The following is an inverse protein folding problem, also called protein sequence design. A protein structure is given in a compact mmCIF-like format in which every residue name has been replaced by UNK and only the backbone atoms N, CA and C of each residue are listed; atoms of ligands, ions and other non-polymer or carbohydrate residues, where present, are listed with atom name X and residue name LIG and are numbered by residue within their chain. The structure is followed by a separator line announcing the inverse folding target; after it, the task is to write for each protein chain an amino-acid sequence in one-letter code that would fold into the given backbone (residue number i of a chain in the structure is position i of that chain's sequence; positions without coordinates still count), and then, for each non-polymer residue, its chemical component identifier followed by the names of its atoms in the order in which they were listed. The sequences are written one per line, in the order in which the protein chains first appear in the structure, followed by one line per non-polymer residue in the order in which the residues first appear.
data_IF_694565079134
#
_entry.id   IF_694565079134
#
_cell.length_a   1.000
_cell.length_b   1.000
_cell.length_c   1.000
_cell.angle_alpha   90.00
_cell.angle_beta   90.00
_cell.angle_gamma   90.00
#
_symmetry.space_group_name_H-M   'P 1'
#
loop_
_entity.id
_entity.type
_entity.pdbx_description
1 polymer ?
#
# COMPACT_ATOMS: atom_id res chain seq x y z
N UNK A 1 -0.02 -7.64 6.28
CA UNK A 1 -0.47 -6.06 6.96
C UNK A 1 -0.45 -5.35 5.70
N UNK A 2 -1.78 -5.02 4.93
CA UNK A 2 -2.09 -4.11 4.33
C UNK A 2 -2.20 -2.45 4.92
N UNK A 3 -1.22 -1.49 4.46
CA UNK A 3 -1.69 -0.14 4.69
C UNK A 3 -2.50 0.59 3.96
N UNK A 4 -4.13 0.34 3.99
CA UNK A 4 -4.63 1.05 3.56
C UNK A 4 -4.91 2.86 3.99
N UNK A 5 -4.17 3.74 3.07
CA UNK A 5 -4.57 5.25 3.02
C UNK A 5 -4.00 5.96 4.56
N UNK A 6 -3.12 6.46 4.45
CA UNK A 6 -3.22 7.47 5.82
C UNK A 6 -3.76 8.64 5.05
N UNK A 7 -5.12 8.81 5.85
CA UNK A 7 -5.64 9.75 5.44
C UNK A 7 -5.62 10.73 7.12
N UNK A 8 -5.27 12.17 6.18
CA UNK A 8 -5.19 13.07 7.13
C UNK A 8 -6.13 14.04 6.62
N UNK A 9 -7.68 14.29 7.93
CA UNK A 9 -8.04 14.99 7.66
C UNK A 9 -7.73 16.26 8.14
N UNK A 10 -7.75 17.66 7.37
CA UNK A 10 -7.05 18.69 7.69
C UNK A 10 -8.61 19.64 8.17
N UNK A 11 -9.28 19.81 9.42
CA UNK A 11 -10.44 20.93 9.53
C UNK A 11 -8.87 22.03 9.94
N UNK A 12 -9.63 23.02 9.82
CA UNK A 12 -8.48 24.23 9.85
C UNK A 12 -7.81 24.60 11.50
N UNK A 13 -6.88 24.16 11.50
CA UNK A 13 -5.73 24.60 12.69
C UNK A 13 -5.19 23.36 12.98
N UNK A 14 -3.41 23.65 13.31
CA UNK A 14 -2.60 22.56 13.67
C UNK A 14 -2.87 22.31 15.31
N UNK A 15 -3.43 20.78 16.02
CA UNK A 15 -3.68 20.53 17.24
C UNK A 15 -5.15 20.37 17.75
N UNK A 16 -6.00 19.83 16.94
CA UNK A 16 -7.37 19.97 17.18
C UNK A 16 -7.79 18.19 16.41
N UNK A 17 -7.41 17.68 15.64
CA UNK A 17 -8.36 16.62 14.88
C UNK A 17 -7.10 15.54 15.47
N UNK A 18 -7.63 14.33 15.95
CA UNK A 18 -7.24 13.04 15.57
C UNK A 18 -7.20 12.75 14.70
N UNK A 19 -5.87 12.11 13.67
CA UNK A 19 -5.22 12.15 13.26
C UNK A 19 -5.19 10.19 13.08
N UNK A 20 -6.10 9.71 12.26
CA UNK A 20 -6.80 8.11 12.14
C UNK A 20 -5.79 7.08 10.75
N UNK A 21 -4.82 6.65 11.57
CA UNK A 21 -3.70 5.91 10.91
C UNK A 21 -4.96 4.52 10.97
N UNK A 22 -5.14 3.56 9.63
CA UNK A 22 -5.80 2.25 9.47
C UNK A 22 -4.36 1.53 9.44
N UNK A 23 -4.80 0.50 10.08
CA UNK A 23 -3.53 -0.66 9.96
C UNK A 23 -4.07 -2.04 10.79
N UNK A 24 -3.99 -3.20 9.16
CA UNK A 24 -4.62 -3.95 9.38
C UNK A 24 -5.83 -4.48 9.15
N UNK A 25 -5.98 -5.77 8.57
CA UNK A 25 -6.98 -6.46 7.23
C UNK A 25 -8.18 -6.57 8.14
N UNK A 26 -8.14 -6.79 9.76
CA UNK A 26 -9.43 -7.35 10.52
C UNK A 26 -9.91 -6.24 11.63
N UNK A 27 -9.59 -5.26 11.66
CA UNK A 27 -10.23 -4.55 12.14
C UNK A 27 -9.73 -3.11 12.57
N UNK A 28 -10.90 -1.68 12.50
CA UNK A 28 -10.57 -0.80 12.24
C UNK A 28 -9.37 -0.36 13.95
N UNK A 29 -8.35 -0.51 13.88
CA UNK A 29 -7.83 0.41 14.93
C UNK A 29 -7.53 1.63 15.08
N UNK A 30 -8.63 2.64 15.65
CA UNK A 30 -8.76 3.87 15.53
C UNK A 30 -7.48 4.41 16.64
N UNK A 31 -6.19 4.73 16.12
CA UNK A 31 -5.09 4.89 16.66
C UNK A 31 -5.33 6.99 16.71
N UNK A 32 -5.98 6.75 17.80
CA UNK A 32 -4.85 8.40 18.22
C UNK A 32 -3.81 9.05 18.38
N UNK A 33 -3.78 10.12 17.65
CA UNK A 33 -2.49 10.90 17.43
C UNK A 33 -2.79 12.08 17.75
N UNK A 34 -1.35 12.24 18.76
CA UNK A 34 -1.21 13.42 19.24
C UNK A 34 -0.14 14.45 18.73
N UNK A 35 -0.52 15.80 18.03
CA UNK A 35 0.33 16.44 17.27
C UNK A 35 1.83 17.15 18.62
N UNK A 36 3.09 16.82 18.34
CA UNK A 36 3.82 17.73 18.55
C UNK A 36 4.02 18.97 17.60
N UNK A 37 3.72 20.28 17.99
CA UNK A 37 3.78 21.11 17.69
C UNK A 37 4.94 21.84 16.90
N UNK A 38 5.95 21.45 18.15
CA UNK A 38 7.25 21.69 17.95
C UNK A 38 8.10 21.12 16.93
N UNK A 39 7.81 20.01 17.55
CA UNK A 39 8.76 18.80 16.15
C UNK A 39 8.05 18.56 15.15
N UNK A 40 7.01 18.89 14.74
CA UNK A 40 6.14 18.95 13.33
C UNK A 40 5.38 17.57 13.39
N UNK A 41 5.51 16.64 13.93
CA UNK A 41 5.41 15.25 14.33
C UNK A 41 3.89 14.67 14.86
N UNK A 42 3.47 13.83 14.78
CA UNK A 42 1.97 13.14 15.13
C UNK A 42 2.79 11.94 16.09
N UNK A 43 2.44 11.86 17.57
CA UNK A 43 2.70 10.27 18.23
C UNK A 43 1.69 9.64 18.00
N UNK A 44 1.88 8.40 17.59
CA UNK A 44 0.57 7.16 18.08
C UNK A 44 0.31 7.02 19.32
N UNK A 45 -0.73 7.46 19.98
CA UNK A 45 -1.80 7.10 21.24
C UNK A 45 -1.72 5.34 20.93
N UNK A 46 -0.98 4.93 21.89
CA UNK A 46 -1.22 3.63 21.91
C UNK A 46 -2.28 2.79 22.02
N UNK A 47 -2.73 1.43 21.63
CA UNK A 47 -4.01 0.89 22.48
C UNK A 47 -4.10 0.73 24.17
N UNK A 48 -4.91 0.94 25.13
CA UNK A 48 -4.78 0.78 26.17
C UNK A 48 -3.44 -0.32 27.27
N UNK A 49 -2.58 0.57 27.06
CA UNK A 49 -1.59 -0.73 27.60
C UNK A 49 -0.50 -1.18 26.75
N UNK A 50 -0.17 -0.63 25.49
CA UNK A 50 0.69 -0.44 24.64
C UNK A 50 1.13 1.24 24.50
N UNK A 51 2.58 1.38 24.58
CA UNK A 51 2.84 2.32 24.49
C UNK A 51 4.05 2.94 23.02
N UNK A 52 3.19 3.42 21.84
CA UNK A 52 3.53 3.49 20.88
C UNK A 52 4.47 4.44 20.58
N UNK A 53 5.26 5.10 21.49
CA UNK A 53 6.21 6.25 21.58
C UNK A 53 7.62 5.93 20.24
N UNK A 54 7.24 4.65 20.08
CA UNK A 54 8.46 4.29 18.56
C UNK A 54 7.91 4.67 17.35
N UNK A 55 7.03 4.89 17.63
CA UNK A 55 6.33 5.16 15.50
C UNK A 55 6.06 6.53 16.10
N UNK A 56 6.87 7.15 14.88
CA UNK A 56 6.45 8.83 14.46
C UNK A 56 6.29 9.45 12.91
N UNK A 57 4.77 9.97 12.81
CA UNK A 57 4.39 10.42 11.95
C UNK A 57 5.03 11.75 11.37
N UNK A 58 6.06 11.89 10.43
CA UNK A 58 6.16 13.47 10.49
C UNK A 58 5.85 13.94 8.97
N UNK A 59 5.41 15.04 8.30
CA UNK A 59 5.48 16.42 8.54
C UNK A 59 6.52 16.60 7.18
N UNK A 60 6.57 15.99 6.13
CA UNK A 60 8.38 15.80 5.35
C UNK A 60 8.92 16.93 4.50
N UNK A 61 7.42 16.76 3.80
CA UNK A 61 7.37 17.74 2.74
C UNK A 61 8.58 18.04 1.97
N UNK A 62 9.56 16.84 1.49
CA UNK A 62 10.51 16.50 0.93
C UNK A 62 10.80 15.64 -0.54
N UNK A 63 11.31 15.84 -1.26
CA UNK A 63 12.10 15.16 -2.25
C UNK A 63 13.28 13.73 -1.87
N UNK A 64 12.71 12.60 -1.89
CA UNK A 64 14.00 11.58 -1.10
C UNK A 64 14.28 10.67 -2.29
N UNK A 65 15.41 10.66 -2.67
CA UNK A 65 16.24 9.94 -3.89
C UNK A 65 15.04 10.55 -5.57
N UNK A 66 15.00 11.50 -5.31
CA UNK A 66 13.97 12.34 -6.79
C UNK A 66 12.55 12.26 -6.46
N UNK A 67 11.68 11.19 -5.77
CA UNK A 67 10.66 11.17 -5.52
C UNK A 67 10.26 12.01 -4.78
N UNK A 68 8.94 13.06 -5.05
CA UNK A 68 8.06 13.78 -3.90
C UNK A 68 7.46 13.11 -2.75
N UNK A 69 7.68 13.31 -1.55
CA UNK A 69 7.20 12.81 -0.48
C UNK A 69 6.52 13.61 0.57
N UNK A 70 5.41 13.28 0.98
CA UNK A 70 4.49 14.68 2.01
C UNK A 70 4.78 14.25 2.97
N UNK A 71 4.67 12.68 3.54
CA UNK A 71 4.75 12.45 5.04
C UNK A 71 5.62 11.64 5.22
N UNK A 72 6.03 11.42 6.21
CA UNK A 72 7.28 9.92 6.63
C UNK A 72 6.95 9.85 7.97
N UNK A 73 6.54 7.95 8.11
CA UNK A 73 6.19 6.89 9.28
C UNK A 73 7.57 6.49 9.08
N UNK A 74 8.30 6.98 10.61
CA UNK A 74 9.27 5.85 11.12
C UNK A 74 9.01 5.03 12.58
N UNK A 75 9.42 4.21 12.25
CA UNK A 75 9.43 2.70 13.73
C UNK A 75 10.80 2.69 14.11
N UNK A 76 10.66 1.94 15.58
CA UNK A 76 11.82 1.86 16.21
C UNK A 76 13.22 1.49 15.33
N UNK A 77 12.84 0.07 14.57
CA UNK A 77 13.66 -0.62 13.69
C UNK A 77 14.08 0.15 12.62
N UNK A 78 14.18 1.81 12.55
CA UNK A 78 14.50 2.23 11.34
C UNK A 78 13.77 2.09 9.94
N UNK A 79 12.70 1.62 10.11
CA UNK A 79 12.17 1.47 8.91
C UNK A 79 11.72 2.86 8.57
N UNK A 80 11.68 3.13 7.38
CA UNK A 80 11.55 4.57 7.05
C UNK A 80 9.94 4.48 6.03
N UNK A 81 8.78 4.59 6.08
CA UNK A 81 7.94 4.24 4.62
C UNK A 81 7.52 6.02 5.08
N UNK A 82 7.47 6.53 3.32
CA UNK A 82 7.13 7.82 2.77
C UNK A 82 6.41 7.68 1.90
N UNK A 83 4.97 8.79 2.41
CA UNK A 83 3.66 8.89 1.15
C UNK A 83 3.48 10.15 0.73
N UNK A 84 3.11 10.33 -0.64
CA UNK A 84 2.96 11.48 -1.20
C UNK A 84 1.88 11.84 -0.54
N UNK A 85 1.33 13.28 -1.30
CA UNK A 85 0.42 14.42 -0.63
C UNK A 85 -0.99 13.64 -0.75
N UNK A 86 -1.42 12.25 -1.38
CA UNK A 86 -2.47 11.54 -1.36
C UNK A 86 -2.91 10.47 -0.39
N UNK A 87 -1.46 10.47 0.18
CA UNK A 87 -1.38 9.56 1.38
C UNK A 87 -0.77 7.72 1.16
N UNK A 88 -0.76 8.07 -0.36
CA UNK A 88 0.01 6.64 -0.78
C UNK A 88 1.30 6.55 -0.90
N UNK A 89 1.59 5.38 0.03
CA UNK A 89 3.17 4.77 0.04
C UNK A 89 3.58 5.08 -1.63
N UNK A 90 4.97 5.28 -1.66
CA UNK A 90 5.82 5.57 -2.68
C UNK A 90 7.15 5.22 -2.38
N UNK A 91 7.84 4.98 -1.44
CA UNK A 91 9.28 4.71 -0.92
C UNK A 91 8.93 4.27 0.22
N UNK A 92 9.97 2.51 0.49
CA UNK A 92 10.72 2.23 1.59
C UNK A 92 11.91 2.67 1.98
N UNK A 93 12.43 2.54 3.37
CA UNK A 93 14.07 2.39 3.29
C UNK A 93 14.17 1.84 4.21
N UNK A 94 14.66 0.91 4.77
CA UNK A 94 15.13 -0.09 6.30
C UNK A 94 16.58 0.97 6.86
N UNK A 95 17.13 0.46 8.02
CA UNK A 95 17.72 0.99 8.92
C UNK A 95 19.44 0.80 7.75
N UNK A 96 19.79 0.23 6.91
CA UNK A 96 20.76 -0.07 6.08
C UNK A 96 20.79 0.81 4.53
N UNK A 97 19.30 1.33 4.49
CA UNK A 97 19.01 2.25 3.35
C UNK A 97 18.82 1.11 2.22
N UNK A 98 18.74 0.23 2.19
CA UNK A 98 17.99 -1.00 1.26
C UNK A 98 16.50 -0.15 1.56
N UNK A 99 15.98 -0.08 0.38
CA UNK A 99 14.65 0.81 -1.03
C UNK A 99 13.50 -0.22 -1.27
N UNK A 100 12.50 0.04 -1.19
CA UNK A 100 11.54 -0.87 -2.02
C UNK A 100 10.59 0.76 -2.59
N UNK A 101 10.71 0.85 -3.85
CA UNK A 101 9.78 1.88 -4.37
C UNK A 101 8.83 1.46 -5.14
N UNK A 102 7.70 2.05 -5.00
CA UNK A 102 5.95 2.05 -5.47
C UNK A 102 5.81 2.71 -6.40
N UNK A 103 5.44 2.49 -7.31
CA UNK A 103 4.68 3.63 -8.86
C UNK A 103 3.82 2.65 -8.60
N UNK A 104 2.51 3.40 -9.10
CA UNK A 104 0.96 3.47 -9.73
C UNK A 104 0.41 4.00 -10.93
N UNK A 105 -0.33 3.42 -11.32
CA UNK A 105 -1.13 3.56 -12.46
C UNK A 105 -2.62 4.38 -12.05
N UNK A 106 -2.85 5.53 -12.21
CA UNK A 106 -4.46 6.45 -12.00
C UNK A 106 -4.19 6.91 -10.59
N UNK A 107 -3.20 7.00 -9.87
CA UNK A 107 -3.20 7.61 -8.45
C UNK A 107 -3.09 6.03 -7.54
N UNK A 108 -3.47 5.38 -7.91
CA UNK A 108 -3.60 4.32 -6.60
C UNK A 108 -3.66 2.86 -6.56
N UNK A 109 -3.58 2.64 -8.22
CA UNK A 109 -3.32 1.08 -8.67
C UNK A 109 -1.89 0.61 -8.57
N UNK A 110 -0.80 0.14 -7.97
CA UNK A 110 0.00 -0.45 -8.20
C UNK A 110 0.54 -0.45 -9.40
N UNK A 111 1.31 -0.23 -10.13
CA UNK A 111 1.93 -0.52 -11.66
C UNK A 111 3.36 -1.26 -11.70
N UNK A 112 4.08 -0.86 -10.31
CA UNK A 112 5.36 -1.74 -10.23
C UNK A 112 5.57 -1.22 -8.74
N UNK A 113 6.48 -3.05 -8.35
CA UNK A 113 7.43 -2.87 -7.17
C UNK A 113 8.57 -2.52 -7.50
N UNK A 114 9.53 -2.10 -6.70
CA UNK A 114 11.30 -2.21 -7.69
C UNK A 114 11.88 -2.34 -6.11
N UNK A 115 13.01 -2.96 -5.80
CA UNK A 115 13.77 -2.88 -4.97
C UNK A 115 15.21 -2.50 -5.28
N UNK A 116 16.39 -2.29 -4.12
CA UNK A 116 16.99 -1.96 -4.16
C UNK A 116 18.22 -2.62 -4.96
N UNK A 117 18.04 -4.31 -5.31
CA UNK A 117 18.92 -5.05 -6.07
C UNK A 117 18.04 -5.47 -7.69
N UNK A 118 17.01 -4.35 -7.94
CA UNK A 118 16.51 -4.32 -9.28
C UNK A 118 15.71 -5.23 -9.26
N UNK A 119 14.79 -5.99 -8.52
CA UNK A 119 14.06 -7.04 -8.69
C UNK A 119 12.92 -6.28 -8.71
N UNK A 120 11.51 -6.17 -9.71
CA UNK A 120 10.49 -5.92 -10.26
C UNK A 120 9.39 -6.60 -9.58
N UNK A 121 8.45 -6.35 -9.23
CA UNK A 121 6.62 -6.77 -9.50
C UNK A 121 6.13 -5.86 -10.47
N UNK A 122 5.35 -6.44 -11.26
CA UNK A 122 4.98 -5.51 -12.01
C UNK A 122 3.04 -6.36 -12.30
N UNK A 123 2.47 -4.94 -12.50
CA UNK A 123 0.77 -5.68 -11.95
C UNK A 123 0.23 -4.69 -13.57
N UNK A 124 -0.64 -5.80 -13.95
CA UNK A 124 -1.17 -5.10 -15.32
C UNK A 124 -2.87 -5.87 -14.85
N UNK A 125 -3.65 -4.72 -15.66
CA UNK A 125 -5.03 -4.44 -15.32
C UNK A 125 -5.73 -4.70 -16.51
N UNK A 126 -6.83 -5.53 -16.72
CA UNK A 126 -7.63 -4.90 -17.63
C UNK A 126 -8.78 -4.03 -17.03
N UNK A 127 -9.01 -3.23 -18.05
CA UNK A 127 -9.90 -1.86 -18.06
C UNK A 127 -11.46 -2.03 -18.72
N UNK A 128 -12.00 -2.41 -18.33
CA UNK A 128 -13.63 -2.42 -18.66
C UNK A 128 -14.51 -1.68 -17.80
N UNK A 129 -14.89 -0.62 -19.03
CA UNK A 129 -16.16 0.62 -18.40
C UNK A 129 -15.67 1.73 -17.47
N UNK A 130 -14.23 1.83 -17.28
CA UNK A 130 -13.34 2.70 -16.44
C UNK A 130 -13.50 1.75 -14.99
N UNK A 131 -13.58 0.28 -14.80
CA UNK A 131 -13.22 -0.31 -14.11
C UNK A 131 -11.92 -1.16 -13.84
N UNK A 132 -10.70 -1.09 -12.74
CA UNK A 132 -9.59 -2.13 -13.03
C UNK A 132 -9.99 -3.55 -12.46
N UNK A 133 -9.63 -4.39 -12.90
CA UNK A 133 -9.57 -5.98 -12.64
C UNK A 133 -8.02 -6.24 -12.94
N UNK A 134 -7.70 -6.70 -11.43
CA UNK A 134 -6.19 -7.24 -11.99
C UNK A 134 -5.59 -8.80 -12.95
N UNK A 135 -5.61 -8.23 -13.74
CA UNK A 135 -5.14 -9.51 -15.19
C UNK A 135 -4.12 -10.19 -14.71
N UNK A 136 -3.04 -9.41 -14.48
CA UNK A 136 -1.54 -10.63 -14.04
C UNK A 136 -0.45 -9.42 -13.29
N UNK A 137 0.47 -10.66 -12.90
CA UNK A 137 1.25 -9.92 -12.16
C UNK A 137 2.57 -10.54 -12.57
N UNK A 138 3.83 -10.35 -12.31
CA UNK A 138 4.52 -10.14 -13.41
C UNK A 138 5.93 -10.12 -12.17
N UNK A 139 6.24 -11.29 -11.80
CA UNK A 139 7.69 -11.15 -10.94
C UNK A 139 9.27 -11.39 -12.02
N UNK A 140 10.12 -10.24 -11.72
CA UNK A 140 11.13 -10.23 -12.52
C UNK A 140 12.98 -10.30 -11.81
N UNK A 141 13.37 -10.59 -11.62
CA UNK A 141 14.87 -10.46 -11.14
C UNK A 141 15.83 -11.12 -12.17
N UNK A 142 16.99 -10.98 -10.93
CA UNK A 142 18.12 -11.38 -11.52
C UNK A 142 18.64 -13.03 -11.50
N UNK A 143 18.62 -13.97 -12.57
CA UNK A 143 19.01 -15.25 -12.62
C UNK A 143 20.07 -15.78 -12.19
N UNK A 144 20.40 -17.15 -11.34
CA UNK A 144 21.53 -17.83 -11.31
C UNK A 144 22.41 -18.02 -12.51
N UNK A 145 23.44 -16.96 -12.38
CA UNK A 145 24.59 -17.09 -14.02
C UNK A 145 23.99 -15.73 -14.92
N UNK A 146 23.58 -14.97 -14.19
CA UNK A 146 23.25 -13.48 -14.77
C UNK A 146 22.68 -12.54 -15.69
N UNK A 147 21.19 -13.96 -16.33
CA UNK A 147 20.80 -13.70 -16.72
C UNK A 147 19.37 -12.85 -16.05
N UNK A 148 18.62 -12.44 -16.34
CA UNK A 148 16.82 -12.29 -16.04
C UNK A 148 15.79 -13.55 -15.79
N UNK A 149 15.60 -13.53 -14.86
CA UNK A 149 14.38 -15.04 -14.28
C UNK A 149 13.04 -13.90 -14.54
N UNK A 150 11.95 -14.36 -15.33
CA UNK A 150 10.56 -14.25 -15.50
C UNK A 150 9.55 -14.89 -14.85
N UNK A 151 9.18 -14.47 -14.06
CA UNK A 151 7.75 -15.58 -13.86
C UNK A 151 6.28 -14.34 -14.02
N UNK A 152 5.34 -14.98 -14.47
CA UNK A 152 3.75 -14.30 -14.68
C UNK A 152 2.85 -15.29 -14.08
N UNK A 153 2.11 -14.67 -12.94
CA UNK A 153 0.80 -15.45 -12.78
C UNK A 153 -0.51 -14.33 -13.22
N UNK A 154 -1.42 -15.01 -14.04
CA UNK A 154 -2.36 -14.42 -15.28
C UNK A 154 -3.27 -14.74 -13.84
N UNK A 155 -4.66 -13.89 -14.11
CA UNK A 155 -5.66 -14.09 -13.45
C UNK A 155 -7.21 -14.23 -14.27
N UNK A 156 -8.18 -15.00 -14.23
CA UNK A 156 -9.28 -15.00 -15.06
C UNK A 156 -10.06 -14.57 -13.68
N UNK A 157 -11.02 -13.55 -14.16
CA UNK A 157 -12.17 -13.27 -13.69
C UNK A 157 -13.49 -13.63 -14.11
N UNK A 158 -14.95 -13.22 -13.45
CA UNK A 158 -15.94 -13.16 -13.83
C UNK A 158 -16.88 -11.99 -13.07
N UNK A 159 -17.62 -11.48 -13.80
CA UNK A 159 -18.44 -10.74 -13.50
C UNK A 159 -19.76 -11.87 -12.98
N UNK A 160 -20.01 -11.52 -11.81
CA UNK A 160 -21.54 -12.14 -10.42
C UNK A 160 -21.63 -11.10 -9.46
N UNK A 161 -23.33 -11.26 -10.16
CA UNK A 161 -24.57 -10.92 -9.44
C UNK A 161 -24.53 -11.62 -7.67
N UNK A 162 -24.91 -10.98 -6.88
CA UNK A 162 -25.31 -11.77 -5.47
C UNK A 162 -26.93 -11.15 -5.03
N UNK A 163 -27.60 -11.62 -4.44
CA UNK A 163 -28.59 -10.89 -4.27
C UNK A 163 -28.61 -11.53 -2.52
N UNK A 164 -28.48 -10.89 -1.81
CA UNK A 164 -28.17 -11.43 -0.55
C UNK A 164 -29.84 -11.23 0.10
N UNK A 165 -29.87 -12.42 1.08
CA UNK A 165 -31.30 -12.36 2.06
C UNK A 165 -31.67 -11.35 2.18
N UNK A 166 -31.29 -10.47 2.61
CA UNK A 166 -32.26 -9.01 2.73
C UNK A 166 -31.08 -7.62 1.75
N UNK A 167 -31.43 -6.68 1.50
CA UNK A 167 -30.69 -6.02 0.77
C UNK A 167 -30.98 -6.26 -1.30
N UNK A 168 -30.56 -4.53 -1.33
CA UNK A 168 -30.10 -4.59 -3.02
C UNK A 168 -29.24 -5.53 -3.72
N UNK A 169 -29.32 -5.76 -5.17
CA UNK A 169 -28.52 -6.46 -5.56
C UNK A 169 -27.29 -6.38 -5.93
N UNK A 170 -25.76 -7.19 -5.75
CA UNK A 170 -24.70 -6.32 -5.40
C UNK A 170 -24.20 -7.42 -6.58
N UNK A 171 -23.61 -6.19 -7.14
CA UNK A 171 -22.08 -6.94 -8.36
C UNK A 171 -21.22 -6.65 -7.86
N UNK A 172 -20.48 -7.59 -8.38
CA UNK A 172 -18.76 -7.67 -8.47
C UNK A 172 -18.17 -8.78 -8.73
N UNK A 173 -16.65 -8.64 -8.99
CA UNK A 173 -15.99 -9.51 -9.98
C UNK A 173 -14.99 -10.20 -9.43
N UNK A 174 -15.30 -11.60 -9.42
CA UNK A 174 -14.55 -12.65 -8.45
C UNK A 174 -13.78 -13.53 -9.27
N UNK A 175 -12.64 -13.88 -8.79
CA UNK A 175 -11.41 -14.50 -9.64
C UNK A 175 -12.07 -16.40 -9.61
N UNK A 176 -12.00 -16.44 -10.77
CA UNK A 176 -12.14 -17.39 -11.38
C UNK A 176 -10.96 -18.86 -11.71
N UNK A 177 -9.73 -18.44 -11.89
CA UNK A 177 -8.80 -19.03 -12.00
C UNK A 177 -7.40 -18.31 -11.48
N UNK A 178 -6.09 -18.53 -11.79
CA UNK A 178 -5.13 -18.09 -11.93
C UNK A 178 -3.88 -19.38 -12.28
N UNK A 179 -3.30 -18.87 -13.59
CA UNK A 179 -2.52 -19.82 -14.03
C UNK A 179 -1.04 -18.94 -13.46
N UNK A 180 -0.25 -20.08 -13.32
CA UNK A 180 1.39 -19.72 -13.36
C UNK A 180 2.24 -21.10 -13.45
N UNK A 181 3.21 -20.54 -14.58
CA UNK A 181 4.14 -21.14 -15.85
C UNK A 181 3.18 -22.23 -16.16
N UNK A 182 2.28 -21.86 -16.52
CA UNK A 182 1.30 -22.52 -17.73
C UNK A 182 0.14 -24.07 -16.95
N UNK A 183 0.15 -23.99 -15.30
CA UNK A 183 -0.07 -24.80 -14.63
C UNK A 183 -1.32 -23.97 -13.88
N UNK A 184 -2.70 -23.94 -14.35
CA UNK A 184 -3.84 -23.55 -14.38
C UNK A 184 -4.55 -24.02 -12.52
N UNK A 185 -5.44 -23.19 -11.72
CA UNK A 185 -5.82 -23.59 -10.39
C UNK A 185 -7.07 -22.83 -10.61
N UNK A 186 -8.49 -23.26 -10.87
CA UNK A 186 -9.65 -23.20 -10.59
C UNK A 186 -10.19 -22.97 -9.49
N UNK A 187 -10.82 -21.41 -9.05
CA UNK A 187 -11.77 -21.31 -8.10
C UNK A 187 -13.20 -21.94 -8.12
N UNK A 188 -13.98 -22.14 -7.83
CA UNK A 188 -15.28 -22.19 -7.58
C UNK A 188 -16.50 -21.88 -6.49
#
# INVERSE_FOLDING_TARGET
PWIETVTLTEEEGWGKNPTYLHYGSAGVANIETEADDDNKCYHIKGLEGYDYDDIKLEDWDKSVDGIACKYLLRDKTGLRTYFNEDGVIVLQKDAHDNKITYTYTDGIYFSKITDSVGREIAFHYNNDDGEKTLSSVTVQGKAAGGGVSKKTISYETEEKSYTPHHGDRLHGVILTSATVDGSKEKYS
#
